data_IF_899825636950
#
_entry.id   IF_899825636950
#
_cell.length_a   1.000
_cell.length_b   1.000
_cell.length_c   1.000
_cell.angle_alpha   90.00
_cell.angle_beta   90.00
_cell.angle_gamma   90.00
#
_symmetry.space_group_name_H-M   'P 1'
#
loop_
_entity.id
_entity.type
_entity.pdbx_description
1 polymer ?
#
# COMPACT_ATOMS: atom_id res chain seq x y z
N UNK A 1 -34.56 89.97 -37.92
CA UNK A 1 -34.68 91.50 -37.89
C UNK A 1 -34.68 91.60 -36.07
N UNK A 2 -34.11 92.46 -36.02
CA UNK A 2 -34.04 92.97 -34.51
C UNK A 2 -35.42 93.22 -34.31
N UNK A 3 -35.84 92.49 -32.72
CA UNK A 3 -37.03 92.97 -32.10
C UNK A 3 -37.03 94.68 -31.92
N UNK A 4 -38.03 95.30 -31.90
CA UNK A 4 -37.84 96.61 -31.37
C UNK A 4 -38.13 96.42 -29.63
N UNK A 5 -37.56 97.71 -29.12
CA UNK A 5 -37.85 97.89 -27.43
C UNK A 5 -39.25 97.43 -26.86
N UNK A 6 -40.12 97.94 -27.77
CA UNK A 6 -41.74 97.14 -27.36
C UNK A 6 -41.97 95.86 -27.35
N UNK A 7 -41.36 95.46 -28.36
CA UNK A 7 -41.42 94.15 -28.68
C UNK A 7 -40.99 93.08 -27.73
N UNK A 8 -40.21 93.87 -27.02
CA UNK A 8 -38.99 93.19 -26.33
C UNK A 8 -39.68 93.31 -24.58
N UNK A 9 -39.99 94.76 -24.64
CA UNK A 9 -41.31 95.29 -23.22
C UNK A 9 -41.88 94.04 -23.44
N UNK A 10 -43.27 94.08 -24.39
CA UNK A 10 -44.49 93.17 -24.38
C UNK A 10 -43.98 91.85 -23.55
N UNK A 11 -43.45 91.33 -23.92
CA UNK A 11 -42.55 89.68 -24.40
C UNK A 11 -42.40 89.55 -22.84
N UNK A 12 -41.72 90.27 -21.88
CA UNK A 12 -41.50 90.42 -20.63
C UNK A 12 -42.84 90.66 -19.65
N UNK A 13 -43.59 91.80 -20.25
CA UNK A 13 -44.73 92.10 -19.37
C UNK A 13 -45.65 90.22 -19.33
N UNK A 14 -45.74 90.06 -20.72
CA UNK A 14 -46.65 88.40 -20.48
C UNK A 14 -45.73 87.33 -19.98
N UNK A 15 -44.26 87.09 -19.98
CA UNK A 15 -43.38 86.48 -19.08
C UNK A 15 -43.66 86.10 -17.62
N UNK A 16 -43.79 87.80 -17.28
CA UNK A 16 -43.94 87.89 -16.06
C UNK A 16 -45.80 87.75 -15.81
N UNK A 17 -46.57 87.55 -16.45
CA UNK A 17 -47.89 87.18 -16.24
C UNK A 17 -48.82 88.48 -16.01
N UNK A 18 -48.50 89.60 -16.83
CA UNK A 18 -48.87 90.99 -16.87
C UNK A 18 -50.03 90.83 -18.02
N UNK A 19 -50.83 91.83 -18.07
CA UNK A 19 -51.58 91.88 -19.17
C UNK A 19 -51.20 92.22 -20.74
N UNK A 20 -52.11 91.70 -22.21
CA UNK A 20 -51.42 91.01 -23.20
C UNK A 20 -51.34 92.60 -23.84
N UNK A 21 -50.30 93.77 -23.95
CA UNK A 21 -50.18 94.68 -24.33
C UNK A 21 -49.67 94.88 -26.31
N UNK A 22 -50.58 95.60 -26.93
CA UNK A 22 -49.55 94.76 -28.54
C UNK A 22 -48.77 96.23 -28.71
N UNK A 23 -47.59 96.09 -28.97
CA UNK A 23 -46.35 96.57 -29.04
C UNK A 23 -46.74 98.19 -29.82
N UNK A 24 -47.77 98.57 -30.94
CA UNK A 24 -48.54 99.52 -30.83
C UNK A 24 -48.93 100.24 -29.93
N UNK A 25 -49.29 99.83 -28.82
CA UNK A 25 -49.70 100.54 -28.00
C UNK A 25 -49.06 101.03 -27.00
N UNK A 26 -47.91 100.93 -27.14
CA UNK A 26 -46.32 101.31 -26.43
C UNK A 26 -45.28 102.09 -27.26
N UNK A 27 -45.67 102.12 -28.89
CA UNK A 27 -44.70 102.77 -29.52
C UNK A 27 -44.75 103.98 -29.27
N UNK A 28 -45.70 104.70 -28.89
CA UNK A 28 -46.01 106.54 -28.47
C UNK A 28 -44.88 106.70 -27.67
N UNK A 29 -44.29 105.83 -26.61
CA UNK A 29 -43.40 105.89 -25.56
C UNK A 29 -42.00 106.10 -26.03
N UNK A 30 -41.82 105.32 -27.29
CA UNK A 30 -40.34 105.67 -28.02
C UNK A 30 -40.63 107.34 -28.46
N UNK A 31 -41.63 107.93 -28.70
CA UNK A 31 -41.16 109.23 -29.46
C UNK A 31 -41.35 110.34 -28.27
N UNK A 32 -41.03 109.74 -27.04
CA UNK A 32 -40.71 110.57 -25.91
C UNK A 32 -38.85 110.09 -24.91
N UNK A 33 -38.09 111.14 -25.22
CA UNK A 33 -36.65 110.88 -24.72
C UNK A 33 -36.78 110.06 -23.56
N UNK A 34 -37.60 110.43 -22.50
CA UNK A 34 -37.53 109.87 -21.14
C UNK A 34 -38.04 108.09 -21.16
N UNK A 35 -39.12 108.31 -22.27
CA UNK A 35 -39.96 107.01 -22.47
C UNK A 35 -39.18 105.87 -23.14
N UNK A 36 -38.31 106.29 -24.60
CA UNK A 36 -37.21 105.45 -24.79
C UNK A 36 -36.44 105.15 -24.08
N UNK A 37 -35.46 105.68 -23.03
CA UNK A 37 -34.81 105.84 -22.24
C UNK A 37 -35.47 104.50 -21.71
N UNK A 38 -36.57 104.39 -20.77
CA UNK A 38 -37.34 103.31 -19.71
C UNK A 38 -37.26 102.26 -20.72
N UNK A 39 -38.18 102.19 -22.02
CA UNK A 39 -38.03 101.36 -22.69
C UNK A 39 -36.90 100.27 -22.67
N UNK A 40 -35.87 101.53 -22.88
CA UNK A 40 -34.42 100.48 -23.59
C UNK A 40 -33.87 99.70 -22.39
N UNK A 41 -33.90 100.33 -21.23
CA UNK A 41 -33.61 99.92 -20.25
C UNK A 41 -34.27 98.56 -19.51
N UNK A 42 -34.95 98.69 -19.96
CA UNK A 42 -35.90 97.09 -19.55
C UNK A 42 -35.92 96.16 -20.43
N UNK A 43 -35.60 96.61 -22.18
CA UNK A 43 -35.50 95.60 -23.29
C UNK A 43 -33.85 95.30 -22.67
N UNK A 44 -32.94 96.13 -21.96
CA UNK A 44 -31.30 95.70 -21.68
C UNK A 44 -31.57 94.92 -20.84
N UNK A 45 -32.75 94.38 -19.66
CA UNK A 45 -32.56 93.43 -18.42
C UNK A 45 -32.51 92.32 -19.35
N UNK A 46 -32.54 92.15 -20.75
CA UNK A 46 -33.04 90.95 -21.28
C UNK A 46 -31.79 91.02 -22.27
N UNK A 47 -30.75 89.90 -21.83
CA UNK A 47 -29.37 89.62 -22.55
C UNK A 47 -30.49 88.71 -23.44
N UNK A 48 -29.57 89.10 -25.38
CA UNK A 48 -29.65 89.09 -26.11
C UNK A 48 -29.30 87.01 -26.33
N UNK A 49 -30.06 86.36 -25.17
CA UNK A 49 -29.77 84.70 -25.85
C UNK A 49 -31.16 84.67 -27.07
N UNK A 50 -30.85 83.79 -27.95
CA UNK A 50 -31.31 83.66 -29.02
C UNK A 50 -32.11 82.38 -29.02
N UNK A 51 -33.46 82.66 -29.42
CA UNK A 51 -34.96 82.33 -28.86
C UNK A 51 -34.96 81.25 -29.38
N UNK A 52 -34.08 80.30 -29.52
CA UNK A 52 -34.69 78.54 -29.54
C UNK A 52 -34.60 77.35 -28.74
N UNK A 53 -34.97 78.17 -27.77
CA UNK A 53 -35.14 77.17 -26.59
C UNK A 53 -36.88 76.94 -26.36
N UNK A 54 -37.65 76.38 -26.18
CA UNK A 54 -39.14 75.96 -26.13
C UNK A 54 -39.25 76.36 -24.63
N UNK A 55 -38.41 76.67 -23.28
CA UNK A 55 -38.62 76.81 -22.14
C UNK A 55 -38.43 78.18 -22.07
N UNK A 56 -39.07 78.89 -21.43
CA UNK A 56 -38.85 80.45 -21.45
C UNK A 56 -37.28 80.81 -20.46
N UNK A 57 -36.90 81.27 -21.29
CA UNK A 57 -35.41 81.84 -20.21
C UNK A 57 -34.90 82.46 -19.78
N UNK A 58 -36.52 83.49 -19.59
CA UNK A 58 -36.64 84.85 -19.10
C UNK A 58 -36.78 84.83 -17.57
N UNK A 59 -37.87 84.02 -17.15
CA UNK A 59 -37.71 83.28 -15.71
C UNK A 59 -36.60 84.16 -14.30
N UNK A 60 -35.20 83.59 -14.74
CA UNK A 60 -34.14 83.63 -13.54
C UNK A 60 -33.57 84.77 -13.24
N UNK A 61 -33.97 85.71 -14.12
CA UNK A 61 -33.20 87.17 -14.28
C UNK A 61 -34.35 88.15 -13.48
N UNK A 62 -35.51 88.14 -14.38
CA UNK A 62 -36.71 88.65 -14.46
C UNK A 62 -37.13 88.40 -12.76
N UNK A 63 -37.46 87.16 -11.71
CA UNK A 63 -37.30 86.97 -10.71
C UNK A 63 -36.57 87.40 -9.52
N UNK A 64 -35.46 88.20 -9.88
CA UNK A 64 -34.50 88.90 -9.27
C UNK A 64 -34.80 90.41 -8.63
N UNK A 65 -35.78 90.75 -9.93
CA UNK A 65 -36.07 92.30 -10.15
C UNK A 65 -37.85 92.36 -9.68
N UNK A 66 -38.36 91.21 -10.06
CA UNK A 66 -39.91 91.64 -9.43
C UNK A 66 -40.06 90.91 -8.50
N UNK A 67 -41.01 91.92 -7.76
CA UNK A 67 -41.94 91.75 -6.50
C UNK A 67 -42.15 90.06 -6.35
N UNK A 68 -42.70 89.22 -5.97
CA UNK A 68 -43.29 88.11 -5.57
C UNK A 68 -44.46 89.02 -4.84
N UNK A 69 -46.09 88.35 -5.06
CA UNK A 69 -47.09 88.93 -5.13
C UNK A 69 -46.99 88.88 -3.19
N UNK A 70 -46.57 87.93 -2.52
CA UNK A 70 -46.01 88.19 -0.87
C UNK A 70 -45.51 89.45 -0.69
N UNK A 71 -44.10 89.27 -1.41
CA UNK A 71 -43.48 90.44 -1.31
C UNK A 71 -43.95 91.68 -1.55
N UNK A 72 -44.92 92.17 -2.58
CA UNK A 72 -45.53 93.25 -2.61
C UNK A 72 -46.48 93.72 -1.31
N UNK A 73 -47.13 92.38 -1.08
CA UNK A 73 -48.33 92.47 0.24
C UNK A 73 -47.70 92.85 1.45
N UNK A 74 -46.30 92.72 1.78
CA UNK A 74 -44.91 92.95 2.97
C UNK A 74 -44.74 94.71 2.62
N UNK A 75 -44.44 95.01 1.30
CA UNK A 75 -44.41 96.31 1.16
C UNK A 75 -45.85 97.09 0.95
N UNK A 76 -47.11 97.04 0.72
CA UNK A 76 -48.18 97.46 1.24
C UNK A 76 -48.33 97.29 2.75
N UNK A 77 -48.50 96.52 3.25
CA UNK A 77 -48.50 96.68 5.35
C UNK A 77 -47.68 97.61 4.98
N UNK A 78 -46.31 97.38 4.52
CA UNK A 78 -45.36 98.64 5.24
C UNK A 78 -45.51 100.09 5.14
N UNK A 79 -46.02 100.33 3.70
CA UNK A 79 -46.45 101.51 3.45
C UNK A 79 -48.31 101.84 3.95
N UNK A 80 -48.59 101.12 4.97
CA UNK A 80 -49.99 101.63 5.19
C UNK A 80 -49.86 102.02 6.95
N UNK A 81 -47.98 101.34 7.36
CA UNK A 81 -48.22 101.68 8.78
C UNK A 81 -46.92 102.75 8.93
N UNK A 82 -47.29 103.82 7.49
CA UNK A 82 -46.16 105.22 7.83
C UNK A 82 -47.20 106.21 8.97
N UNK A 83 -47.69 105.79 10.05
CA UNK A 83 -48.49 106.35 11.27
C UNK A 83 -47.54 106.60 12.76
N UNK A 84 -46.74 105.93 12.76
CA UNK A 84 -45.95 106.25 13.85
C UNK A 84 -44.62 106.30 13.69
N UNK A 85 -44.38 107.94 13.84
CA UNK A 85 -42.53 108.37 14.30
C UNK A 85 -42.41 107.60 15.67
N UNK A 86 -41.42 106.46 15.38
CA UNK A 86 -40.66 105.69 16.62
C UNK A 86 -39.73 105.15 16.46
N UNK A 87 -38.31 105.93 16.65
CA UNK A 87 -37.05 105.54 15.99
C UNK A 87 -36.68 104.32 16.94
N UNK A 88 -36.57 103.32 16.91
CA UNK A 88 -35.50 101.68 16.95
C UNK A 88 -34.64 101.47 16.11
N UNK A 89 -33.60 101.80 16.11
CA UNK A 89 -32.78 101.16 14.71
C UNK A 89 -32.38 99.65 15.04
N UNK A 90 -33.22 98.79 14.60
CA UNK A 90 -33.21 97.28 14.69
C UNK A 90 -32.30 97.08 13.22
N UNK A 91 -31.10 96.48 13.95
CA UNK A 91 -29.95 95.81 12.50
C UNK A 91 -31.07 95.38 11.26
N UNK A 92 -31.32 95.79 10.39
CA UNK A 92 -32.16 95.77 9.19
C UNK A 92 -31.38 93.98 8.32
N UNK A 93 -30.48 93.73 9.25
CA UNK A 93 -29.87 92.60 8.38
C UNK A 93 -30.14 90.93 8.61
N UNK A 94 -31.76 90.99 9.69
CA UNK A 94 -31.58 89.61 9.66
C UNK A 94 -33.22 89.42 9.22
N UNK A 95 -33.73 89.91 7.95
CA UNK A 95 -34.75 89.71 7.27
C UNK A 95 -33.79 89.50 5.66
N UNK A 96 -33.91 87.79 5.35
CA UNK A 96 -33.61 87.58 4.13
C UNK A 96 -35.06 87.63 3.70
N UNK A 97 -34.77 87.50 2.12
CA UNK A 97 -35.68 87.97 1.23
C UNK A 97 -36.48 86.46 1.47
N UNK A 98 -38.10 86.57 1.00
CA UNK A 98 -38.15 84.78 1.30
C UNK A 98 -38.18 84.25 -0.42
N UNK A 99 -37.98 84.82 -1.32
CA UNK A 99 -37.88 83.86 -2.36
C UNK A 99 -35.79 83.32 -1.98
N UNK A 100 -35.53 84.31 -1.64
CA UNK A 100 -33.66 83.79 -0.88
C UNK A 100 -34.08 82.66 0.52
N UNK A 101 -35.05 82.58 1.26
CA UNK A 101 -34.88 81.72 2.32
C UNK A 101 -35.67 80.35 1.72
N UNK A 102 -36.57 80.52 0.26
CA UNK A 102 -37.15 79.24 0.16
C UNK A 102 -35.82 78.65 -0.97
N UNK A 103 -35.01 79.35 -1.39
CA UNK A 103 -33.83 78.73 -2.43
C UNK A 103 -33.17 77.94 -1.35
N UNK A 104 -32.55 78.80 -0.55
CA UNK A 104 -31.69 78.05 0.62
C UNK A 104 -32.40 77.04 0.90
N UNK A 105 -33.58 76.43 1.84
CA UNK A 105 -34.47 75.77 2.48
C UNK A 105 -33.96 74.65 0.89
N UNK A 106 -34.38 74.47 -0.23
CA UNK A 106 -34.62 73.67 -1.29
C UNK A 106 -32.93 73.15 -1.55
N UNK A 107 -31.70 73.73 -1.13
CA UNK A 107 -30.41 73.98 -1.40
C UNK A 107 -30.46 72.72 0.06
N UNK A 108 -30.37 72.81 1.29
CA UNK A 108 -30.51 72.42 2.50
C UNK A 108 -30.92 70.74 2.23
N UNK A 109 -32.06 70.79 1.90
CA UNK A 109 -33.19 69.62 1.55
C UNK A 109 -32.74 68.86 0.59
N UNK A 110 -32.17 69.36 -0.50
CA UNK A 110 -31.26 68.35 -1.52
C UNK A 110 -29.97 68.00 -1.00
N UNK A 111 -28.99 68.88 -0.01
CA UNK A 111 -27.97 68.25 0.50
C UNK A 111 -28.46 67.30 2.01
N UNK A 112 -29.08 67.71 2.95
CA UNK A 112 -29.97 66.53 3.53
C UNK A 112 -30.00 65.14 2.48
N UNK A 113 -30.97 65.38 1.87
CA UNK A 113 -30.96 64.14 0.93
C UNK A 113 -29.71 63.45 0.38
N UNK A 114 -28.68 63.99 -0.33
CA UNK A 114 -27.82 63.35 -0.42
C UNK A 114 -26.54 62.48 0.70
N UNK A 115 -26.58 63.50 1.31
CA UNK A 115 -26.49 62.64 3.02
C UNK A 115 -26.98 61.19 3.36
N UNK A 116 -28.31 61.24 3.17
CA UNK A 116 -29.08 60.19 3.80
C UNK A 116 -28.95 59.19 2.32
N UNK A 117 -29.30 59.78 1.35
CA UNK A 117 -28.15 58.61 0.23
C UNK A 117 -26.88 57.98 0.35
N UNK A 118 -26.07 58.85 0.94
CA UNK A 118 -24.32 58.71 1.07
C UNK A 118 -24.23 57.87 2.52
N UNK A 119 -25.17 57.78 3.80
CA UNK A 119 -25.17 57.36 4.64
C UNK A 119 -25.87 55.92 4.39
N UNK A 120 -26.82 56.01 3.64
CA UNK A 120 -27.17 54.32 3.36
C UNK A 120 -26.46 53.51 2.56
N UNK A 121 -25.74 53.88 1.55
CA UNK A 121 -24.35 53.20 0.92
C UNK A 121 -23.54 53.15 1.59
N UNK A 122 -22.83 53.92 2.60
CA UNK A 122 -22.09 53.31 3.49
C UNK A 122 -22.66 52.07 4.43
N UNK A 123 -24.04 51.80 4.91
CA UNK A 123 -24.17 50.85 5.99
C UNK A 123 -24.19 50.11 4.74
N UNK A 124 -25.16 50.41 3.63
CA UNK A 124 -24.59 49.28 2.72
C UNK A 124 -22.96 48.19 2.89
N UNK A 125 -22.40 49.19 2.52
CA UNK A 125 -20.88 48.36 2.35
C UNK A 125 -20.65 48.20 3.61
N UNK A 126 -20.83 48.25 4.68
CA UNK A 126 -20.43 47.90 6.07
C UNK A 126 -21.56 46.56 6.17
N UNK A 127 -22.52 46.84 5.81
CA UNK A 127 -23.88 45.32 5.93
C UNK A 127 -22.75 44.07 4.92
N UNK A 128 -22.61 44.50 3.59
CA UNK A 128 -21.30 43.58 2.91
C UNK A 128 -20.18 43.53 3.75
N UNK A 129 -19.24 44.24 4.10
CA UNK A 129 -17.98 43.73 4.67
C UNK A 129 -17.83 43.09 5.83
N UNK A 130 -19.24 42.90 6.81
CA UNK A 130 -19.81 42.54 7.24
C UNK A 130 -20.05 40.49 7.48
N UNK A 131 -20.72 40.46 6.09
CA UNK A 131 -21.13 39.10 5.58
C UNK A 131 -19.46 38.74 5.08
N UNK A 132 -18.92 39.95 4.25
CA UNK A 132 -17.37 39.10 4.06
C UNK A 132 -16.63 38.73 4.69
N UNK A 133 -16.28 39.99 6.34
CA UNK A 133 -15.60 39.37 7.34
C UNK A 133 -16.19 37.86 7.85
N UNK A 134 -17.43 37.54 8.27
CA UNK A 134 -17.93 35.83 8.42
C UNK A 134 -17.61 35.18 7.68
N UNK A 135 -17.79 35.36 6.06
CA UNK A 135 -17.38 33.85 5.38
C UNK A 135 -15.71 34.02 5.37
N UNK A 136 -15.11 35.12 5.27
CA UNK A 136 -13.58 34.86 5.63
C UNK A 136 -13.38 33.66 7.23
N UNK A 137 -13.76 34.45 8.35
CA UNK A 137 -14.03 33.38 9.62
C UNK A 137 -14.06 32.11 8.96
N UNK A 138 -15.73 32.08 8.44
CA UNK A 138 -15.55 30.49 8.17
C UNK A 138 -15.11 29.56 7.53
N UNK A 139 -14.50 30.48 6.57
CA UNK A 139 -13.50 29.94 5.51
C UNK A 139 -12.25 29.70 6.23
N UNK A 140 -11.84 30.54 6.92
CA UNK A 140 -10.66 29.70 7.97
C UNK A 140 -10.52 28.75 8.94
N UNK A 141 -11.52 28.91 10.04
CA UNK A 141 -12.21 27.37 10.36
C UNK A 141 -12.30 26.29 9.69
N UNK A 142 -12.73 26.03 8.65
CA UNK A 142 -12.90 24.79 7.34
C UNK A 142 -11.78 24.78 7.40
N UNK A 143 -10.32 25.49 7.24
CA UNK A 143 -9.45 25.40 6.22
C UNK A 143 -8.26 24.81 7.20
N UNK A 144 -8.65 25.28 8.38
CA UNK A 144 -8.34 24.81 10.05
C UNK A 144 -8.05 23.49 10.45
N UNK A 145 -9.40 23.28 10.07
CA UNK A 145 -10.38 21.93 10.22
C UNK A 145 -9.30 20.38 9.01
N UNK A 146 -9.37 21.17 8.30
CA UNK A 146 -8.65 20.11 6.72
C UNK A 146 -7.42 19.64 7.04
N UNK A 147 -6.71 21.10 7.56
CA UNK A 147 -5.39 21.01 7.65
C UNK A 147 -4.66 20.10 9.04
N UNK A 148 -6.07 20.28 10.11
CA UNK A 148 -5.49 19.17 11.31
C UNK A 148 -6.21 17.75 11.23
N UNK A 149 -7.37 17.73 10.29
CA UNK A 149 -7.85 16.25 9.61
C UNK A 149 -6.57 15.51 8.63
N UNK A 150 -5.83 16.22 7.85
CA UNK A 150 -4.21 16.30 6.92
C UNK A 150 -3.46 15.38 7.50
N UNK A 151 -3.02 16.37 8.82
CA UNK A 151 -1.83 16.04 9.49
C UNK A 151 -2.63 14.79 10.48
N UNK A 152 -3.79 14.70 10.59
CA UNK A 152 -3.77 13.58 11.20
C UNK A 152 -3.81 12.03 10.69
N UNK A 153 -4.31 12.51 9.48
CA UNK A 153 -4.01 11.08 8.42
C UNK A 153 -2.36 10.92 7.91
N UNK A 154 -1.86 11.72 8.22
CA UNK A 154 -0.74 12.02 7.72
C UNK A 154 0.09 10.79 8.98
N UNK A 155 0.03 11.25 10.07
CA UNK A 155 0.06 10.48 11.47
C UNK A 155 0.02 9.50 11.18
N UNK A 156 -1.13 9.22 10.91
CA UNK A 156 -2.12 7.51 10.89
C UNK A 156 -1.13 6.77 9.96
N UNK A 157 -0.74 7.40 9.10
CA UNK A 157 -0.26 6.43 7.79
C UNK A 157 1.18 5.96 8.22
N UNK A 158 2.20 7.32 9.07
CA UNK A 158 3.36 7.20 9.69
C UNK A 158 3.31 6.40 9.96
N UNK A 159 2.44 6.23 11.56
CA UNK A 159 2.32 4.66 12.34
C UNK A 159 2.13 3.66 11.54
N UNK A 160 1.70 3.69 10.46
CA UNK A 160 1.28 2.18 9.87
C UNK A 160 2.55 1.76 9.29
N UNK A 161 3.28 2.40 8.57
CA UNK A 161 4.72 2.58 8.07
C UNK A 161 5.06 2.13 8.77
N UNK A 162 5.59 3.01 9.77
CA UNK A 162 6.54 2.22 10.78
C UNK A 162 5.92 0.55 11.92
N UNK A 163 5.04 0.62 11.63
CA UNK A 163 4.46 -0.63 12.09
C UNK A 163 4.46 -1.94 10.36
N UNK A 164 4.43 -1.70 9.64
CA UNK A 164 5.21 -2.23 8.75
C UNK A 164 6.53 -2.72 8.61
N UNK A 165 7.48 -1.88 8.51
CA UNK A 165 8.57 -1.71 8.82
C UNK A 165 9.20 -2.83 9.66
N UNK A 166 8.57 -2.64 10.95
CA UNK A 166 9.06 -3.49 12.23
C UNK A 166 8.51 -4.61 11.64
N UNK A 167 6.87 -5.22 11.50
CA UNK A 167 6.92 -6.31 11.02
C UNK A 167 7.72 -6.83 9.40
N UNK A 168 7.95 -6.28 8.78
CA UNK A 168 9.10 -7.09 7.79
C UNK A 168 10.52 -7.14 8.19
N UNK A 169 10.92 -6.02 9.23
CA UNK A 169 11.96 -6.83 9.86
C UNK A 169 12.11 -7.75 11.02
N UNK A 170 11.01 -8.12 11.31
CA UNK A 170 10.66 -9.31 12.16
C UNK A 170 10.48 -10.18 11.55
N UNK A 171 9.57 -10.66 10.07
CA UNK A 171 9.75 -12.12 8.98
C UNK A 171 11.60 -11.90 9.14
N UNK A 172 11.99 -10.90 8.09
CA UNK A 172 13.21 -11.05 7.52
C UNK A 172 14.30 -11.58 8.87
N UNK A 173 14.57 -11.40 10.37
CA UNK A 173 15.32 -11.80 10.99
C UNK A 173 14.67 -13.32 11.79
N UNK A 174 13.42 -13.23 11.23
CA UNK A 174 12.70 -15.09 11.87
C UNK A 174 13.40 -15.85 10.19
N UNK A 175 13.59 -15.12 9.29
CA UNK A 175 14.18 -16.03 8.01
C UNK A 175 15.41 -16.31 8.09
N UNK A 176 16.14 -15.48 8.19
CA UNK A 176 17.67 -15.35 8.13
C UNK A 176 17.85 -15.94 9.69
N UNK A 177 17.26 -15.70 11.04
CA UNK A 177 17.72 -16.94 11.84
C UNK A 177 17.63 -18.41 11.45
N UNK A 178 16.41 -18.71 10.99
CA UNK A 178 16.22 -19.98 10.73
C UNK A 178 16.96 -20.78 9.70
N UNK A 179 16.90 -19.82 8.54
CA UNK A 179 18.12 -19.96 7.69
C UNK A 179 19.76 -20.52 8.15
N UNK A 180 19.86 -19.40 9.19
CA UNK A 180 21.37 -19.90 10.07
C UNK A 180 21.21 -20.80 10.57
N UNK A 181 20.16 -21.84 11.40
CA UNK A 181 20.01 -22.20 12.22
C UNK A 181 20.08 -24.09 11.35
N UNK A 182 19.49 -23.93 10.06
CA UNK A 182 19.76 -24.89 9.46
C UNK A 182 20.88 -24.95 8.99
N UNK A 183 21.60 -23.86 8.31
CA UNK A 183 23.20 -24.10 8.27
C UNK A 183 24.29 -24.12 9.41
N UNK A 184 23.60 -24.02 10.41
CA UNK A 184 24.78 -24.44 11.64
C UNK A 184 24.32 -25.92 11.94
N UNK A 185 23.18 -26.59 11.66
CA UNK A 185 22.50 -27.97 11.50
C UNK A 185 23.50 -28.69 10.55
N UNK A 186 23.84 -28.24 9.10
CA UNK A 186 24.52 -28.77 8.12
C UNK A 186 25.60 -28.42 8.33
N UNK A 187 26.50 -27.67 9.30
CA UNK A 187 27.74 -27.32 9.60
C UNK A 187 28.60 -28.02 10.24
N UNK A 188 27.12 -28.18 11.79
CA UNK A 188 27.75 -29.31 12.89
C UNK A 188 27.44 -30.71 12.62
N UNK A 189 26.34 -31.42 11.57
CA UNK A 189 26.43 -32.52 11.22
C UNK A 189 26.95 -32.77 9.39
N UNK A 190 27.83 -31.82 9.44
CA UNK A 190 28.71 -32.25 8.29
C UNK A 190 29.78 -32.65 8.71
N UNK A 191 29.40 -33.85 9.28
CA UNK A 191 31.33 -34.63 8.71
C UNK A 191 32.06 -34.31 8.15
N UNK A 192 32.96 -34.32 7.72
CA UNK A 192 33.81 -33.54 6.94
C UNK A 192 33.60 -35.21 5.61
N UNK A 193 33.91 -35.00 4.75
CA UNK A 193 33.67 -35.79 3.45
C UNK A 193 34.92 -36.94 3.84
N UNK A 194 35.66 -36.38 4.48
CA UNK A 194 36.89 -37.31 4.87
C UNK A 194 36.11 -38.65 5.68
N UNK A 195 35.33 -38.11 6.94
CA UNK A 195 34.64 -39.78 7.76
C UNK A 195 33.44 -40.21 6.53
N UNK A 196 32.90 -39.65 5.84
CA UNK A 196 32.30 -40.26 4.77
C UNK A 196 33.14 -41.33 4.46
N UNK A 197 34.21 -40.89 3.66
CA UNK A 197 35.63 -41.68 2.78
C UNK A 197 36.15 -43.30 4.06
N UNK A 198 36.23 -42.62 5.17
CA UNK A 198 36.91 -43.85 6.34
C UNK A 198 35.76 -44.40 6.72
N UNK A 199 34.58 -44.57 6.66
CA UNK A 199 33.46 -45.03 7.02
C UNK A 199 33.22 -46.57 5.79
N UNK A 200 33.51 -45.54 4.49
CA UNK A 200 33.13 -46.16 3.70
C UNK A 200 34.81 -47.15 2.72
N UNK A 201 36.10 -46.61 3.42
CA UNK A 201 37.00 -47.91 3.31
C UNK A 201 36.96 -48.96 4.37
N UNK A 202 36.21 -48.67 5.39
CA UNK A 202 36.11 -49.65 6.51
C UNK A 202 34.86 -50.80 5.63
N UNK A 203 34.00 -50.54 4.86
CA UNK A 203 33.09 -51.14 4.69
C UNK A 203 33.45 -51.94 3.37
N UNK A 204 34.46 -51.44 2.54
CA UNK A 204 35.60 -52.17 1.86
C UNK A 204 36.01 -53.30 2.37
N UNK A 205 36.90 -52.94 3.40
CA UNK A 205 37.81 -53.81 4.74
C UNK A 205 36.89 -54.82 4.91
N UNK A 206 35.44 -54.65 5.78
CA UNK A 206 34.99 -55.96 5.97
C UNK A 206 34.45 -56.39 4.78
N UNK A 207 33.81 -55.87 3.92
CA UNK A 207 33.55 -56.80 2.35
C UNK A 207 34.64 -57.64 1.74
N UNK A 208 35.83 -56.97 1.95
CA UNK A 208 37.06 -57.98 1.35
C UNK A 208 37.45 -58.88 2.44
N UNK A 209 37.49 -58.89 3.69
CA UNK A 209 37.43 -59.72 4.94
C UNK A 209 36.34 -61.13 4.36
N UNK A 210 35.12 -60.24 4.09
CA UNK A 210 33.73 -61.62 4.39
C UNK A 210 34.01 -62.35 3.16
N UNK A 211 34.92 -61.65 1.94
CA UNK A 211 35.19 -62.64 0.77
C UNK A 211 36.31 -63.57 1.01
N UNK A 212 37.16 -62.85 1.75
CA UNK A 212 38.64 -63.75 1.55
C UNK A 212 37.99 -65.30 2.96
N UNK A 213 37.07 -64.68 4.04
CA UNK A 213 36.97 -65.71 4.97
C UNK A 213 35.95 -67.02 4.00
N UNK A 214 35.19 -66.49 3.41
CA UNK A 214 34.40 -67.61 2.29
C UNK A 214 35.17 -68.12 1.48
N UNK A 215 35.99 -67.23 0.66
CA UNK A 215 37.55 -68.64 -0.36
C UNK A 215 37.57 -69.02 0.75
N UNK A 216 38.42 -69.14 1.65
CA UNK A 216 39.20 -69.83 1.99
C UNK A 216 38.71 -70.89 2.86
N UNK A 217 37.68 -71.21 3.26
CA UNK A 217 36.55 -71.68 4.10
C UNK A 217 35.94 -73.08 2.61
N UNK A 218 35.78 -72.06 1.43
CA UNK A 218 35.69 -72.95 0.26
C UNK A 218 36.81 -73.74 -0.45
N UNK A 219 37.84 -73.04 -0.19
CA UNK A 219 39.14 -73.77 -0.51
C UNK A 219 39.13 -74.62 0.11
N UNK A 220 39.04 -75.03 1.67
CA UNK A 220 39.33 -75.98 2.42
C UNK A 220 38.17 -77.23 2.06
N UNK A 221 37.06 -76.44 1.53
CA UNK A 221 35.92 -77.62 1.32
C UNK A 221 36.58 -78.47 0.09
N UNK A 222 36.84 -77.41 -1.03
CA UNK A 222 37.45 -78.26 -2.69
C UNK A 222 38.67 -79.25 -1.95
N UNK A 223 39.47 -78.83 -1.42
CA UNK A 223 40.99 -79.49 -0.73
C UNK A 223 40.13 -80.63 -0.01
N UNK A 224 39.36 -81.18 0.68
CA UNK A 224 38.47 -82.38 0.62
C UNK A 224 37.31 -82.91 -0.01
N UNK A 225 37.09 -82.00 -0.86
CA UNK A 225 36.52 -83.14 -2.27
C UNK A 225 37.47 -83.64 -3.63
N UNK A 226 38.60 -82.81 -3.17
CA UNK A 226 40.22 -83.49 -4.03
C UNK A 226 40.77 -84.61 -3.27
N UNK A 227 40.05 -85.20 -1.87
CA UNK A 227 40.69 -86.08 -1.39
C UNK A 227 39.57 -87.17 -1.77
N UNK A 228 38.38 -87.32 -1.95
CA UNK A 228 37.32 -87.67 -1.99
C UNK A 228 38.04 -88.91 -3.63
N UNK A 229 37.62 -90.26 -3.50
CA UNK A 229 37.88 -91.16 -4.65
C UNK A 229 36.71 -90.48 -5.44
N UNK A 230 37.14 -91.23 -6.89
CA UNK A 230 36.74 -90.91 -8.24
C UNK A 230 35.55 -91.77 -8.27
N UNK A 231 34.74 -91.39 -9.05
CA UNK A 231 33.48 -92.44 -9.11
C UNK A 231 33.94 -94.12 -9.87
N UNK A 232 35.07 -94.26 -10.80
CA UNK A 232 35.75 -94.91 -11.21
C UNK A 232 36.34 -95.63 -10.07
N UNK A 233 37.03 -95.05 -8.96
CA UNK A 233 37.83 -95.66 -8.09
C UNK A 233 36.67 -96.55 -6.70
N UNK A 234 35.50 -96.03 -7.00
CA UNK A 234 34.12 -96.38 -5.67
C UNK A 234 34.09 -97.87 -6.71
N UNK A 235 33.43 -97.93 -7.67
CA UNK A 235 33.08 -99.09 -8.81
C UNK A 235 34.31 -99.92 -8.89
N UNK A 236 35.45 -99.59 -9.06
CA UNK A 236 36.58 -100.53 -8.59
C UNK A 236 37.18 -101.17 -7.58
N UNK A 237 36.66 -100.43 -6.37
CA UNK A 237 36.60 -101.23 -5.00
C UNK A 237 35.30 -101.55 -4.74
N UNK A 238 34.65 -101.20 -5.17
CA UNK A 238 33.17 -102.09 -4.82
C UNK A 238 32.96 -103.41 -5.61
N UNK A 239 33.31 -103.40 -6.87
CA UNK A 239 33.95 -104.76 -7.72
C UNK A 239 34.99 -105.47 -6.62
N UNK A 240 35.88 -105.06 -6.34
CA UNK A 240 36.92 -105.61 -5.14
C UNK A 240 36.36 -106.41 -4.71
N UNK A 241 35.56 -105.69 -3.27
CA UNK A 241 34.76 -105.82 -2.40
C UNK A 241 33.88 -106.91 -1.96
N UNK A 242 32.89 -106.82 -3.31
CA UNK A 242 31.95 -107.57 -3.89
C UNK A 242 32.59 -109.55 -4.27
N UNK A 243 33.95 -108.78 -4.63
CA UNK A 243 34.49 -110.05 -5.36
C UNK A 243 34.91 -110.93 -4.26
N UNK A 244 35.76 -110.22 -2.85
CA UNK A 244 36.44 -110.60 -1.79
C UNK A 244 35.21 -111.27 -0.55
N UNK A 245 33.89 -109.94 -0.74
CA UNK A 245 33.09 -110.64 0.10
C UNK A 245 32.64 -112.50 -0.26
N UNK A 246 32.81 -112.78 -2.34
CA UNK A 246 32.34 -114.12 -2.78
C UNK A 246 33.40 -115.16 -2.19
N UNK A 247 34.16 -114.45 -2.45
CA UNK A 247 35.74 -115.61 -1.76
C UNK A 247 35.94 -116.04 -0.65
N UNK A 248 35.11 -115.28 0.38
CA UNK A 248 34.86 -115.61 2.13
C UNK A 248 33.94 -116.72 2.12
N UNK A 249 34.04 -117.80 1.97
CA UNK A 249 33.48 -118.74 2.30
C UNK A 249 32.61 -118.96 3.14
N UNK A 250 31.22 -118.31 3.21
CA UNK A 250 30.45 -117.66 3.96
C UNK A 250 29.97 -119.43 5.41
N UNK A 251 30.01 -119.75 4.83
CA UNK A 251 29.65 -121.41 5.23
C UNK A 251 30.30 -121.87 6.27
N UNK A 252 31.83 -121.28 6.20
CA UNK A 252 32.49 -121.62 7.36
C UNK A 252 32.29 -120.79 8.66
N UNK A 253 32.14 -119.81 8.43
CA UNK A 253 31.66 -118.31 9.32
C UNK A 253 30.56 -117.98 9.41
N UNK A 254 29.38 -118.85 9.03
CA UNK A 254 28.17 -117.97 9.03
C UNK A 254 27.77 -118.18 10.55
N UNK A 255 27.88 -119.38 11.21
CA UNK A 255 27.38 -119.52 12.37
C UNK A 255 27.50 -118.14 14.19
N UNK A 256 29.52 -118.25 13.19
CA UNK A 256 29.63 -116.53 13.82
C UNK A 256 29.49 -115.12 13.54
N UNK A 257 28.77 -115.27 12.16
CA UNK A 257 28.78 -114.30 12.34
C UNK A 257 27.02 -113.74 12.48
N UNK A 258 25.91 -114.96 12.49
CA UNK A 258 24.78 -115.08 12.83
C UNK A 258 25.01 -114.05 14.45
N UNK A 259 25.87 -115.16 15.49
CA UNK A 259 26.09 -114.43 16.63
C UNK A 259 26.11 -113.33 17.17
N UNK A 260 27.37 -112.59 16.08
CA UNK A 260 27.47 -111.32 16.38
C UNK A 260 26.61 -110.76 15.78
N UNK A 261 25.50 -110.99 14.60
CA UNK A 261 24.58 -110.19 14.34
C UNK A 261 23.47 -110.09 15.57
N UNK A 262 23.38 -110.64 15.72
CA UNK A 262 21.80 -111.00 16.79
C UNK A 262 22.71 -110.45 18.41
N UNK A 263 23.98 -110.28 18.52
CA UNK A 263 24.45 -109.57 19.32
C UNK A 263 24.51 -107.73 19.21
N UNK A 264 24.60 -107.36 18.21
CA UNK A 264 24.35 -106.07 17.38
C UNK A 264 23.22 -105.57 17.41
N UNK A 265 22.08 -106.51 17.14
CA UNK A 265 20.74 -106.42 17.09
C UNK A 265 20.40 -106.34 18.69
N UNK A 266 20.83 -107.21 19.69
CA UNK A 266 19.98 -107.07 20.81
C UNK A 266 20.62 -105.91 21.24
N UNK A 267 21.86 -105.11 20.93
CA UNK A 267 22.75 -103.85 21.40
C UNK A 267 21.43 -102.61 21.14
N UNK A 268 20.94 -102.76 19.63
CA UNK A 268 20.08 -101.99 18.91
C UNK A 268 18.86 -101.83 19.89
N UNK A 269 18.09 -103.13 20.36
CA UNK A 269 17.12 -103.50 20.77
C UNK A 269 17.09 -102.33 22.13
N UNK A 270 18.71 -102.91 22.85
CA UNK A 270 18.95 -102.08 24.15
C UNK A 270 18.77 -100.98 24.24
N UNK A 271 19.68 -100.29 22.89
CA UNK A 271 19.72 -98.45 22.76
C UNK A 271 18.28 -97.95 22.17
N UNK A 272 17.45 -98.24 21.62
CA UNK A 272 16.19 -98.02 21.49
C UNK A 272 15.30 -98.46 23.05
N UNK A 273 15.74 -99.48 23.81
CA UNK A 273 15.06 -99.56 25.51
C UNK A 273 15.52 -98.39 26.18
N UNK A 274 16.86 -97.76 25.92
CA UNK A 274 17.58 -96.83 26.94
C UNK A 274 16.71 -95.50 26.64
N UNK A 275 16.40 -95.55 25.04
CA UNK A 275 16.33 -93.95 24.32
C UNK A 275 14.51 -93.68 24.47
N UNK A 276 13.88 -94.45 24.27
CA UNK A 276 12.72 -94.44 24.50
C UNK A 276 11.39 -94.58 25.76
N UNK A 277 11.04 -93.47 26.03
CA UNK A 277 10.82 -93.23 27.49
C UNK A 277 9.77 -94.01 28.30
N UNK A 278 8.80 -94.36 29.15
CA UNK A 278 8.34 -95.44 30.20
C UNK A 278 7.26 -95.40 29.37
N UNK A 279 6.61 -94.96 28.19
CA UNK A 279 5.17 -95.69 27.21
C UNK A 279 5.53 -96.43 26.15
N UNK A 280 6.52 -96.85 25.87
CA UNK A 280 6.46 -97.81 24.65
C UNK A 280 7.04 -99.46 25.02
N UNK A 281 5.91 -100.07 24.37
CA UNK A 281 6.51 -101.26 25.45
C UNK A 281 7.10 -102.28 24.42
N UNK A 282 7.95 -103.02 24.84
CA UNK A 282 8.71 -104.22 23.60
C UNK A 282 7.98 -104.76 22.43
N UNK A 283 6.88 -104.69 22.60
CA UNK A 283 6.14 -105.30 21.64
C UNK A 283 6.04 -104.15 20.62
N UNK A 284 6.05 -102.73 21.04
CA UNK A 284 5.96 -101.48 20.00
C UNK A 284 7.49 -101.24 19.18
N UNK A 285 8.26 -102.00 19.86
CA UNK A 285 10.00 -101.54 19.62
C UNK A 285 10.08 -103.10 18.41
N UNK A 286 9.58 -103.84 19.01
CA UNK A 286 9.88 -105.69 18.21
C UNK A 286 8.99 -105.37 16.88
N UNK A 287 7.74 -104.74 17.19
CA UNK A 287 7.00 -104.66 16.03
C UNK A 287 7.33 -103.74 14.79
N UNK A 288 7.96 -102.64 15.22
CA UNK A 288 8.85 -101.74 14.25
C UNK A 288 10.14 -102.53 13.86
N UNK A 289 10.60 -103.13 14.69
CA UNK A 289 12.14 -104.25 13.78
C UNK A 289 11.33 -105.29 12.90
N UNK A 290 10.15 -105.62 13.37
CA UNK A 290 9.51 -106.98 12.26
C UNK A 290 8.90 -106.22 11.42
N UNK A 291 8.35 -104.88 11.30
CA UNK A 291 7.64 -104.47 9.69
C UNK A 291 8.78 -104.11 8.65
N UNK A 292 10.25 -104.11 9.40
CA UNK A 292 11.30 -104.01 8.32
C UNK A 292 11.89 -105.35 8.12
N UNK A 293 11.17 -106.25 8.71
CA UNK A 293 11.80 -107.94 8.85
C UNK A 293 10.95 -108.78 7.06
N UNK A 294 9.85 -107.94 6.73
CA UNK A 294 9.13 -108.48 5.84
C UNK A 294 9.99 -108.04 4.56
N UNK A 295 11.09 -107.25 3.90
CA UNK A 295 11.84 -106.64 3.08
C UNK A 295 13.12 -107.55 3.63
N UNK A 296 13.34 -107.75 4.56
CA UNK A 296 14.99 -108.49 5.13
C UNK A 296 15.18 -109.96 5.41
N UNK A 297 13.74 -110.46 4.53
CA UNK A 297 13.92 -112.07 4.42
C UNK A 297 15.71 -112.23 3.13
N UNK A 298 15.92 -111.25 3.14
CA UNK A 298 17.40 -110.66 1.85
C UNK A 298 18.79 -110.75 3.30
N UNK A 299 18.91 -110.82 4.53
CA UNK A 299 20.08 -110.37 4.74
C UNK A 299 20.90 -111.45 4.32
N UNK A 300 20.57 -112.71 4.26
CA UNK A 300 21.29 -113.67 3.20
C UNK A 300 21.83 -113.87 2.20
N UNK A 301 20.75 -112.58 1.51
CA UNK A 301 21.57 -112.26 -0.05
C UNK A 301 22.64 -111.39 0.55
N UNK A 302 24.09 -111.98 0.25
CA UNK A 302 25.12 -110.49 0.26
C UNK A 302 24.71 -109.62 -0.50
N UNK A 303 24.49 -108.53 0.22
CA UNK A 303 23.86 -107.34 -0.11
C UNK A 303 25.23 -106.69 -1.37
N UNK A 304 24.73 -106.07 -1.87
CA UNK A 304 25.34 -105.65 -3.11
C UNK A 304 25.66 -104.79 -2.50
N UNK A 305 26.89 -104.52 -2.07
CA UNK A 305 28.45 -103.43 -1.57
C UNK A 305 28.14 -102.06 -2.31
N UNK A 306 28.30 -102.76 -3.86
CA UNK A 306 28.47 -102.02 -4.51
C UNK A 306 27.29 -100.46 -4.42
N UNK A 307 25.28 -100.80 -3.98
CA UNK A 307 24.80 -100.14 -3.54
C UNK A 307 24.92 -99.11 -1.94
N UNK A 308 25.31 -100.23 -0.97
CA UNK A 308 25.93 -99.72 0.50
C UNK A 308 27.25 -98.52 -0.14
N UNK A 309 28.24 -98.84 -1.30
CA UNK A 309 29.09 -97.66 -1.21
C UNK A 309 29.33 -96.46 -1.99
N UNK A 310 27.59 -96.99 -2.54
CA UNK A 310 27.42 -95.63 -3.19
C UNK A 310 26.33 -94.88 -2.87
N UNK A 311 25.92 -95.15 -1.77
CA UNK A 311 24.84 -94.34 -0.84
C UNK A 311 25.79 -93.85 -0.05
N UNK A 312 27.19 -94.19 0.22
CA UNK A 312 27.97 -93.59 1.22
C UNK A 312 28.71 -92.84 0.87
N UNK A 313 29.00 -92.78 -0.56
CA UNK A 313 29.88 -92.25 -1.42
C UNK A 313 28.87 -90.89 -1.85
N UNK A 314 27.79 -90.84 -2.02
CA UNK A 314 26.32 -89.78 -2.28
C UNK A 314 25.85 -89.48 -1.09
N UNK A 315 26.38 -89.88 0.15
CA UNK A 315 26.22 -88.97 1.54
C UNK A 315 27.34 -87.92 1.79
N UNK A 316 28.59 -88.61 1.41
CA UNK A 316 29.65 -87.47 1.64
C UNK A 316 29.90 -86.46 0.57
N UNK A 317 29.35 -86.54 -0.59
CA UNK A 317 28.66 -85.67 -1.93
C UNK A 317 27.64 -85.01 -1.61
N UNK A 318 26.83 -85.12 -0.89
CA UNK A 318 25.81 -84.62 -0.44
C UNK A 318 26.18 -83.58 1.21
N UNK A 319 26.91 -84.14 2.19
CA UNK A 319 27.67 -83.38 3.15
C UNK A 319 28.60 -82.47 2.53
N UNK A 320 29.24 -82.11 2.02
CA UNK A 320 30.10 -81.27 1.08
C UNK A 320 29.26 -80.27 0.64
N UNK A 321 28.27 -80.66 -0.80
CA UNK A 321 27.29 -79.62 -0.90
C UNK A 321 26.41 -78.56 0.05
N UNK A 322 26.08 -79.50 1.15
CA UNK A 322 25.81 -78.76 2.19
C UNK A 322 26.51 -77.65 3.19
N UNK A 323 28.18 -78.26 3.35
CA UNK A 323 28.71 -77.51 3.46
C UNK A 323 29.07 -76.41 2.98
N UNK A 324 29.14 -76.72 1.38
CA UNK A 324 29.59 -75.16 0.37
C UNK A 324 28.19 -74.42 0.67
N UNK A 325 26.82 -75.11 0.71
CA UNK A 325 26.00 -74.06 0.81
C UNK A 325 25.76 -73.09 2.06
N UNK A 326 26.11 -73.81 3.32
CA UNK A 326 26.46 -73.36 4.24
C UNK A 326 27.58 -72.19 4.64
N UNK A 327 28.86 -72.36 3.73
CA UNK A 327 29.75 -71.54 3.97
C UNK A 327 28.91 -69.84 3.37
N UNK A 328 28.06 -70.38 1.73
CA UNK A 328 27.06 -69.45 0.89
C UNK A 328 26.03 -68.01 2.36
N UNK A 329 25.68 -69.27 2.94
CA UNK A 329 24.41 -68.45 3.57
C UNK A 329 24.99 -67.54 4.78
N UNK A 330 26.50 -68.17 5.49
CA UNK A 330 26.81 -67.41 6.48
C UNK A 330 27.62 -66.14 6.10
N UNK A 331 28.44 -66.09 4.42
CA UNK A 331 28.35 -65.15 4.17
C UNK A 331 27.45 -64.21 3.51
N UNK A 332 26.44 -64.73 3.12
CA UNK A 332 24.77 -63.86 2.69
C UNK A 332 24.81 -63.07 4.14
N UNK A 333 24.33 -64.10 4.88
CA UNK A 333 24.32 -63.40 6.36
C UNK A 333 25.07 -62.07 6.92
N UNK A 334 25.91 -62.18 6.92
CA UNK A 334 27.45 -61.31 6.96
C UNK A 334 27.41 -59.83 5.97
N UNK A 335 26.96 -60.22 4.82
CA UNK A 335 26.57 -59.04 3.61
C UNK A 335 25.71 -58.50 4.17
N UNK A 336 24.23 -59.17 4.29
CA UNK A 336 22.76 -58.43 4.73
C UNK A 336 23.48 -57.87 6.40
N UNK A 337 23.69 -58.04 7.52
CA UNK A 337 23.81 -57.68 8.46
C UNK A 337 24.79 -56.67 9.11
N UNK A 338 26.36 -56.80 7.86
CA UNK A 338 27.04 -55.88 8.60
C UNK A 338 27.45 -54.93 7.56
N UNK A 339 27.08 -55.20 6.28
CA UNK A 339 27.73 -54.07 4.64
C UNK A 339 26.00 -53.41 4.16
N UNK A 340 25.48 -54.49 4.12
CA UNK A 340 23.68 -53.99 3.96
C UNK A 340 23.11 -52.69 4.25
N UNK A 341 23.09 -53.57 5.99
CA UNK A 341 22.55 -52.22 6.72
C UNK A 341 23.21 -50.96 7.10
N UNK A 342 24.68 -51.24 7.38
CA UNK A 342 25.57 -49.91 7.47
C UNK A 342 25.29 -49.07 6.19
N UNK A 343 25.84 -49.49 5.12
CA UNK A 343 25.16 -48.69 4.08
C UNK A 343 24.14 -48.42 3.69
N UNK A 344 22.82 -48.86 4.01
CA UNK A 344 21.75 -48.13 4.35
C UNK A 344 21.62 -47.26 5.35
N UNK A 345 22.07 -47.45 6.76
CA UNK A 345 22.17 -46.53 7.33
C UNK A 345 23.08 -44.95 6.63
N UNK A 346 24.17 -45.33 5.86
CA UNK A 346 24.93 -44.02 5.56
C UNK A 346 24.24 -43.57 4.63
N UNK A 347 23.40 -44.09 3.80
CA UNK A 347 22.87 -43.65 2.49
C UNK A 347 21.57 -42.61 3.20
N UNK A 348 20.48 -43.23 4.06
CA UNK A 348 19.75 -42.79 4.94
C UNK A 348 20.52 -41.09 5.57
N UNK A 349 21.31 -40.88 6.34
CA UNK A 349 21.84 -40.20 6.97
C UNK A 349 22.43 -39.22 5.41
N UNK A 350 22.61 -39.62 4.43
CA UNK A 350 23.56 -38.86 3.30
C UNK A 350 22.24 -38.18 2.54
N UNK A 351 21.22 -38.88 2.17
CA UNK A 351 20.08 -38.24 2.01
C UNK A 351 19.24 -37.26 2.65
N UNK A 352 19.03 -37.46 4.16
CA UNK A 352 19.04 -36.09 5.29
C UNK A 352 19.89 -35.24 4.90
N UNK A 353 20.83 -35.26 5.28
CA UNK A 353 21.73 -34.09 5.07
C UNK A 353 21.31 -33.64 4.03
N UNK A 354 21.07 -33.89 2.52
CA UNK A 354 21.17 -34.19 0.95
C UNK A 354 19.62 -33.01 0.85
N UNK A 355 18.64 -33.78 1.70
CA UNK A 355 17.53 -33.01 2.23
C UNK A 355 17.40 -31.59 2.55
N UNK A 356 18.33 -31.38 4.07
CA UNK A 356 18.68 -30.06 4.64
C UNK A 356 18.81 -29.54 3.67
N UNK A 357 20.76 -29.55 3.14
CA UNK A 357 21.23 -28.63 2.15
C UNK A 357 20.23 -28.16 1.33
N UNK A 358 19.36 -28.81 0.74
CA UNK A 358 18.46 -28.06 -0.47
C UNK A 358 16.99 -27.65 -0.28
N UNK A 359 16.59 -28.02 1.25
CA UNK A 359 15.83 -26.58 2.35
C UNK A 359 16.56 -25.72 2.50
N UNK A 360 17.47 -25.42 2.51
CA UNK A 360 18.26 -24.49 3.45
C UNK A 360 18.45 -23.55 1.51
N UNK A 361 19.26 -24.36 0.88
CA UNK A 361 19.53 -23.37 -0.65
C UNK A 361 18.22 -22.81 -0.95
N UNK A 362 16.45 -23.44 -1.16
CA UNK A 362 14.80 -23.20 -1.55
C UNK A 362 15.01 -22.31 -0.66
N UNK A 363 15.13 -21.28 0.96
CA UNK A 363 14.89 -21.13 1.65
C UNK A 363 15.82 -19.73 1.75
N UNK A 364 17.25 -20.35 1.27
CA UNK A 364 18.22 -18.64 0.48
C UNK A 364 17.76 -18.30 -0.70
N UNK A 365 17.22 -18.94 -1.49
CA UNK A 365 16.78 -18.59 -2.47
C UNK A 365 15.27 -17.26 -2.46
N UNK A 366 14.36 -18.52 -1.80
CA UNK A 366 13.33 -17.24 -1.74
C UNK A 366 13.87 -16.29 -0.66
N UNK A 367 14.54 -16.02 -0.01
CA UNK A 367 14.79 -14.90 1.09
C UNK A 367 15.24 -14.07 -0.52
N UNK A 368 16.56 -14.34 -1.03
CA UNK A 368 17.60 -13.23 -2.32
C UNK A 368 15.85 -12.76 -3.21
N UNK A 369 15.20 -13.99 -3.65
CA UNK A 369 13.98 -13.46 -4.68
C UNK A 369 12.76 -12.39 -3.78
N UNK A 370 12.42 -12.63 -2.42
CA UNK A 370 11.58 -11.56 -2.05
C UNK A 370 12.74 -10.04 -1.69
N UNK A 371 13.55 -9.78 -0.90
CA UNK A 371 14.54 -8.91 -1.38
C UNK A 371 14.92 -8.15 -2.33
N UNK A 372 15.07 -9.00 -3.85
CA UNK A 372 15.20 -8.18 -4.99
C UNK A 372 13.80 -7.94 -5.40
N UNK A 373 12.23 -8.45 -5.10
CA UNK A 373 11.22 -7.50 -4.79
C UNK A 373 10.74 -6.51 -3.85
N UNK A 374 11.49 -6.69 -3.15
CA UNK A 374 11.43 -5.19 -1.94
C UNK A 374 12.15 -4.54 -2.82
N UNK A 375 12.98 -4.28 -3.65
CA UNK A 375 14.24 -3.20 -3.86
C UNK A 375 13.37 -2.99 -5.03
N UNK A 376 12.88 -3.96 -6.03
CA UNK A 376 12.52 -3.23 -7.22
C UNK A 376 10.70 -2.46 -6.73
N UNK A 377 9.76 -2.85 -5.82
CA UNK A 377 8.78 -2.17 -5.12
C UNK A 377 9.43 -0.47 -4.70
N UNK A 378 10.38 -0.80 -4.10
CA UNK A 378 11.07 0.59 -3.39
C UNK A 378 11.79 0.74 -4.79
N UNK A 379 12.32 1.04 -5.85
CA UNK A 379 12.52 1.60 -7.00
C UNK A 379 11.06 2.20 -7.57
N UNK A 380 10.04 2.01 -8.02
CA UNK A 380 8.77 1.48 -8.85
C UNK A 380 8.30 2.72 -7.69
N UNK A 381 8.28 2.53 -6.32
CA UNK A 381 7.57 3.58 -5.70
C UNK A 381 8.59 4.67 -5.90
N UNK A 382 10.09 4.87 -5.66
CA UNK A 382 10.49 6.02 -5.96
C UNK A 382 10.29 6.68 -7.46
N UNK A 383 10.47 5.99 -8.35
CA UNK A 383 10.29 6.34 -9.64
C UNK A 383 8.68 6.63 -9.98
N UNK A 384 7.85 6.63 -9.58
CA UNK A 384 6.04 6.15 -9.41
C UNK A 384 6.28 8.20 -8.68
N UNK A 385 6.70 8.33 -7.51
CA UNK A 385 7.10 9.59 -6.95
C UNK A 385 7.60 10.58 -7.65
N UNK A 386 8.43 10.06 -8.30
CA UNK A 386 9.54 10.97 -9.04
C UNK A 386 8.44 11.40 -10.34
N UNK A 387 7.88 10.50 -10.73
CA UNK A 387 6.96 10.71 -12.58
C UNK A 387 5.86 11.25 -12.44
N UNK A 388 5.01 11.17 -10.73
CA UNK A 388 4.39 12.04 -10.23
C UNK A 388 4.88 13.67 -10.18
N UNK A 389 5.73 13.71 -9.45
CA UNK A 389 6.48 15.32 -9.75
C UNK A 389 6.86 16.01 -11.29
N UNK A 390 7.27 14.74 -12.30
CA UNK A 390 7.71 15.33 -13.74
C UNK A 390 6.73 15.05 -14.58
N UNK A 391 5.50 14.30 -14.59
CA UNK A 391 4.39 14.30 -15.00
C UNK A 391 2.75 15.24 -15.16
N UNK A 392 2.98 16.19 -14.08
CA UNK A 392 2.43 17.14 -13.45
C UNK A 392 1.80 17.87 -14.00
N UNK A 393 1.91 17.82 -15.32
CA UNK A 393 0.87 18.95 -16.53
C UNK A 393 -0.27 18.62 -17.01
N UNK A 394 -0.38 17.47 -16.56
CA UNK A 394 -2.13 17.17 -17.05
C UNK A 394 -3.16 15.93 -15.86
N UNK A 395 -2.52 15.22 -15.56
CA UNK A 395 -3.46 14.75 -14.14
C UNK A 395 -3.59 15.17 -12.95
N UNK A 396 -4.79 15.62 -12.91
CA UNK A 396 -5.19 16.54 -11.63
C UNK A 396 -4.75 17.58 -10.65
N UNK A 397 -4.34 18.44 -11.13
CA UNK A 397 -3.76 19.46 -9.80
C UNK A 397 -4.38 18.78 -8.85
N UNK A 398 -3.82 18.73 -7.94
CA UNK A 398 -4.06 18.55 -6.43
C UNK A 398 -5.33 19.59 -6.00
N UNK A 399 -6.90 18.77 -5.97
CA UNK A 399 -8.10 19.31 -5.68
C UNK A 399 -7.72 20.36 -4.39
N UNK A 400 -6.81 20.26 -3.44
CA UNK A 400 -6.67 21.60 -2.82
C UNK A 400 -5.61 22.87 -3.46
N UNK A 401 -5.19 22.50 -4.55
CA UNK A 401 -4.45 23.34 -5.17
C UNK A 401 -5.75 24.01 -5.69
N UNK A 402 -6.69 23.61 -6.79
CA UNK A 402 -7.66 23.94 -7.76
C UNK A 402 -8.39 24.50 -6.76
N UNK A 403 -9.00 24.37 -5.34
CA UNK A 403 -9.69 24.74 -4.94
C UNK A 403 -9.44 26.54 -4.17
N UNK A 404 -8.15 26.61 -3.49
CA UNK A 404 -7.54 27.66 -3.39
C UNK A 404 -7.39 28.58 -4.67
N UNK A 405 -7.13 28.15 -6.02
CA UNK A 405 -7.56 29.23 -6.77
C UNK A 405 -8.90 29.25 -7.33
N UNK A 406 -9.64 28.42 -7.46
CA UNK A 406 -11.01 29.39 -7.03
C UNK A 406 -11.41 30.22 -6.20
N UNK A 407 -10.94 30.03 -4.96
CA UNK A 407 -10.93 31.26 -3.53
C UNK A 407 -10.90 32.11 -4.01
N UNK A 408 -8.80 32.26 -4.21
CA UNK A 408 -8.54 33.51 -4.77
C UNK A 408 -8.97 34.29 -6.22
N UNK A 409 -9.94 33.57 -7.11
CA UNK A 409 -10.27 33.88 -8.15
C UNK A 409 -11.94 34.43 -7.91
N UNK A 410 -12.49 34.34 -6.84
CA UNK A 410 -13.63 34.33 -5.76
C UNK A 410 -13.30 36.15 -5.35
N UNK A 411 -12.03 35.93 -4.80
CA UNK A 411 -11.58 37.28 -4.26
C UNK A 411 -10.96 38.31 -4.79
N UNK A 412 -11.11 38.34 -6.35
CA UNK A 412 -10.16 39.01 -7.28
C UNK A 412 -11.06 40.57 -7.45
N UNK A 413 -12.43 40.34 -6.41
CA UNK A 413 -12.70 41.68 -6.33
C UNK A 413 -12.79 42.50 -5.39
N UNK A 414 -11.93 42.07 -4.70
CA UNK A 414 -11.64 42.67 -2.94
C UNK A 414 -9.83 42.99 -3.58
N UNK A 415 -9.73 43.05 -4.56
CA UNK A 415 -7.92 43.13 -4.87
C UNK A 415 -8.07 44.79 -5.40
N UNK A 416 -7.03 45.38 -4.26
CA UNK A 416 -6.61 46.59 -4.59
C UNK A 416 -6.50 47.24 -5.92
N UNK A 417 -6.98 48.42 -6.31
CA UNK A 417 -6.78 49.05 -7.39
C UNK A 417 -5.40 49.18 -7.94
N UNK A 418 -4.88 48.74 -7.30
CA UNK A 418 -3.12 49.47 -7.53
C UNK A 418 -2.52 47.56 -7.82
N UNK A 419 -3.39 46.60 -6.69
CA UNK A 419 -2.33 45.32 -7.69
C UNK A 419 -2.47 45.30 -9.12
N UNK A 420 -1.55 44.00 -9.97
CA UNK A 420 -1.14 43.59 -11.02
C UNK A 420 -2.08 42.19 -11.34
N UNK A 421 -2.66 42.19 -12.77
CA UNK A 421 -3.84 41.69 -12.78
C UNK A 421 -3.72 40.36 -12.42
N UNK A 422 -4.71 39.24 -11.58
CA UNK A 422 -4.22 38.02 -11.20
C UNK A 422 -4.68 36.95 -12.38
N UNK A 423 -2.97 36.68 -12.70
CA UNK A 423 -2.83 35.35 -13.59
C UNK A 423 -2.51 34.46 -12.42
N UNK A 424 -2.89 33.29 -12.45
CA UNK A 424 -2.56 31.36 -11.69
C UNK A 424 -3.08 30.74 -12.96
N UNK A 425 -2.08 30.76 -13.76
CA UNK A 425 -1.34 29.91 -14.71
C UNK A 425 -1.06 28.90 -14.21
N UNK A 426 0.43 29.50 -13.63
CA UNK A 426 1.49 28.21 -12.96
C UNK A 426 1.50 28.03 -11.56
N UNK A 427 2.25 26.79 -10.90
CA UNK A 427 2.09 27.21 -9.48
C UNK A 427 2.91 28.11 -8.85
N UNK A 428 3.97 28.99 -9.55
CA UNK A 428 4.51 29.99 -9.22
C UNK A 428 3.57 31.28 -9.09
N UNK A 429 2.82 31.05 -9.91
CA UNK A 429 2.17 32.12 -9.78
C UNK A 429 1.06 31.94 -8.56
N UNK A 430 0.49 31.07 -8.17
CA UNK A 430 -0.17 31.52 -6.98
C UNK A 430 0.59 31.30 -5.55
N UNK A 431 2.05 30.90 -5.77
CA UNK A 431 2.85 31.11 -4.24
C UNK A 431 3.36 32.61 -4.66
N UNK A 432 3.08 33.76 -5.92
CA UNK A 432 3.82 34.73 -5.90
C UNK A 432 2.24 35.90 -5.46
N UNK A 433 1.14 34.91 -6.20
CA UNK A 433 -0.10 35.59 -4.74
C UNK A 433 0.18 35.34 -3.32
N UNK A 434 0.15 34.43 -2.83
CA UNK A 434 0.26 33.83 -1.69
C UNK A 434 0.85 34.51 -0.84
N UNK A 435 2.30 35.10 -1.50
CA UNK A 435 3.32 35.81 -0.67
C UNK A 435 2.81 37.33 -0.67
N UNK A 436 2.25 37.76 -1.89
CA UNK A 436 1.70 39.18 -1.63
C UNK A 436 0.57 39.63 -1.16
N UNK A 437 -0.43 38.99 -1.25
CA UNK A 437 -1.67 39.07 -0.25
C UNK A 437 -0.84 38.53 1.02
N UNK A 438 -0.16 37.69 1.98
CA UNK A 438 0.62 37.93 3.12
C UNK A 438 1.16 39.14 3.38
N UNK A 439 2.26 39.58 2.57
CA UNK A 439 2.48 40.95 2.81
C UNK A 439 1.56 41.80 2.74
N UNK A 440 0.48 41.86 1.93
CA UNK A 440 -0.48 43.17 2.56
C UNK A 440 -1.24 42.60 3.51
N UNK A 441 -1.58 41.72 4.06
CA UNK A 441 -2.47 41.25 5.42
C UNK A 441 -1.27 42.24 6.97
N UNK A 442 -0.34 41.83 6.35
CA UNK A 442 1.33 42.19 7.35
C UNK A 442 1.36 43.86 7.48
N UNK A 443 1.22 44.36 6.19
CA UNK A 443 1.03 46.20 5.64
C UNK A 443 -0.57 47.07 6.52
N UNK A 444 -0.87 45.99 5.92
CA UNK A 444 -2.58 46.45 6.79
C UNK A 444 -2.55 46.30 8.19
N UNK A 445 -2.25 45.09 8.52
CA UNK A 445 -2.25 44.93 10.22
C UNK A 445 -0.83 46.03 10.98
N UNK A 446 -0.03 46.95 10.29
CA UNK A 446 0.94 47.22 11.30
C UNK A 446 0.24 48.97 10.83
N UNK A 447 -0.66 49.26 9.63
CA UNK A 447 -1.53 49.91 9.75
C UNK A 447 -2.69 50.41 10.36
N UNK A 448 -3.50 49.17 10.79
CA UNK A 448 -3.71 49.23 12.24
C UNK A 448 -4.01 49.47 13.19
N UNK A 449 -3.03 48.80 13.31
CA UNK A 449 -1.77 49.07 14.89
C UNK A 449 -1.41 50.35 15.02
N UNK A 450 -0.80 51.27 13.99
CA UNK A 450 -0.48 52.21 13.88
C UNK A 450 -1.59 53.55 14.11
N UNK A 451 -2.90 52.99 13.34
CA UNK A 451 -4.55 53.57 14.11
C UNK A 451 -4.70 53.64 14.99
N UNK A 452 -4.63 52.25 15.58
CA UNK A 452 -5.02 51.90 17.26
C UNK A 452 -4.00 52.93 18.18
N UNK A 453 -2.86 52.79 18.03
CA UNK A 453 -1.98 54.00 18.52
C UNK A 453 -2.08 55.07 18.73
N UNK A 454 -2.61 55.64 17.56
CA UNK A 454 -2.99 56.87 17.22
C UNK A 454 -4.41 57.30 17.57
N UNK A 455 -5.55 56.43 18.26
CA UNK A 455 -6.66 56.27 18.61
C UNK A 455 -6.28 56.63 20.23
N UNK A 456 -5.52 55.94 21.04
CA UNK A 456 -4.97 56.50 22.49
C UNK A 456 -4.31 57.16 22.68
N UNK A 457 -3.85 58.05 21.61
CA UNK A 457 -3.16 59.21 21.69
C UNK A 457 -4.00 60.43 21.54
N UNK A 458 -5.09 60.48 21.31
CA UNK A 458 -6.19 61.42 21.01
C UNK A 458 -7.24 61.51 21.97
N UNK A 459 -7.37 59.99 22.93
CA UNK A 459 -7.94 60.65 24.09
C UNK A 459 -7.67 60.80 25.79
#
# INVERSE_FOLDING_TARGET
>A
MASTNAEKFCAITKSLGGPDIAPADIEWANDIPAGRDLLKWIADQLYDTDVSATDSPFIPALHSIALEHEEVKLYEEAVEDDGITGVDEAPVNLFKVPSVQKASNERTLQELALLEGETARLKSRLQQMKTASRHLLQTRHTLQAAVKESANSIRTHQESLDNLAVKADASISKAVSEAHSLLDKTMRDSESLDTYRTSLAILEDKRNAIISAAKDRLRSIDEVQHSLPDTSYVNDESARLSKALKDLDFNARRDDLIELAVEEDLLAICEKLETSGDGTTLDDILGDMTHDLDDEASIFKTEDIGPALEKAWRSDQLALLAAREKVLDEAQAAFGGQIHEQLTQLQKHLSSVANSNFEAEALVSALLEEIEDAISDAEDAKTSFANHSSNAKDVERDPHINKLRAVLKDLREYRPSDAPPLILLEDADLDAELASTSRRLIEAQAVEEEWLRSLTSQL
#
